data_IF_994684734693
#
_entry.id   IF_994684734693
#
_cell.length_a   1.000
_cell.length_b   1.000
_cell.length_c   1.000
_cell.angle_alpha   90.00
_cell.angle_beta   90.00
_cell.angle_gamma   90.00
#
_symmetry.space_group_name_H-M   'P 1'
#
loop_
_entity.id
_entity.type
_entity.pdbx_description
1 polymer ?
#
# COMPACT_ATOMS: atom_id res chain seq x y z
N UNK A 1 7.73 -13.61 -3.05
CA UNK A 1 7.29 -14.39 -4.69
C UNK A 1 7.98 -14.90 -4.99
N UNK A 2 7.79 -16.08 -5.79
CA UNK A 2 9.05 -16.97 -6.30
C UNK A 2 10.11 -16.25 -6.95
N UNK A 3 11.36 -16.99 -6.91
CA UNK A 3 12.36 -16.29 -7.82
C UNK A 3 13.18 -14.99 -6.91
N UNK A 4 13.44 -15.03 -5.26
CA UNK A 4 14.21 -13.95 -4.54
C UNK A 4 13.18 -12.55 -5.23
N UNK A 5 11.84 -12.61 -5.75
CA UNK A 5 11.09 -11.16 -5.70
C UNK A 5 10.20 -11.14 -4.25
N UNK A 6 10.66 -9.83 -3.72
CA UNK A 6 9.71 -8.92 -2.33
C UNK A 6 8.74 -8.05 -2.90
N UNK A 7 7.83 -8.00 -2.41
CA UNK A 7 6.55 -7.12 -3.03
C UNK A 7 7.13 -6.10 -1.27
N UNK A 8 7.23 -4.67 -1.17
CA UNK A 8 7.48 -4.03 -0.52
C UNK A 8 6.65 -2.78 -0.41
N UNK A 9 6.27 -2.35 0.56
CA UNK A 9 5.11 -1.13 0.38
C UNK A 9 5.01 -0.18 1.75
N UNK A 10 4.84 0.99 1.51
CA UNK A 10 4.85 1.80 2.52
C UNK A 10 3.58 2.29 2.94
N UNK A 11 3.27 2.41 4.24
CA UNK A 11 1.95 2.49 5.12
C UNK A 11 1.95 3.90 5.74
N UNK A 12 1.23 4.97 5.80
CA UNK A 12 1.72 6.26 6.12
C UNK A 12 -0.03 6.78 6.52
N UNK A 13 0.00 7.81 7.03
CA UNK A 13 -1.62 8.66 6.93
C UNK A 13 -2.01 8.71 5.98
N UNK A 14 -2.80 8.60 5.59
CA UNK A 14 -3.61 8.95 4.20
C UNK A 14 -3.85 10.38 3.38
N UNK A 15 -4.47 11.39 4.89
CA UNK A 15 -4.58 12.58 4.64
C UNK A 15 -3.01 13.62 4.47
N UNK A 16 -1.96 13.05 4.83
CA UNK A 16 -0.51 13.66 4.91
C UNK A 16 -0.15 12.79 3.32
N UNK A 17 -0.08 11.73 3.43
CA UNK A 17 0.67 11.06 2.12
C UNK A 17 -0.17 11.60 0.64
N UNK A 18 -1.64 11.53 0.70
CA UNK A 18 -2.39 12.36 0.28
C UNK A 18 -1.51 14.15 -0.55
N UNK A 19 -1.25 14.65 0.25
CA UNK A 19 -0.73 15.87 -0.16
C UNK A 19 0.53 15.52 -0.20
N UNK A 20 1.71 15.06 0.19
CA UNK A 20 2.91 14.41 -0.24
C UNK A 20 2.95 13.75 -1.86
N UNK A 21 1.92 13.59 -2.09
CA UNK A 21 1.52 12.94 -3.70
C UNK A 21 1.21 13.67 -4.55
N UNK A 22 1.00 15.20 -4.37
CA UNK A 22 1.01 16.47 -4.82
C UNK A 22 1.69 17.08 -5.48
N UNK A 23 2.63 16.90 -4.89
CA UNK A 23 4.21 17.78 -4.61
C UNK A 23 5.50 17.35 -5.58
N UNK A 24 5.45 15.41 -5.25
CA UNK A 24 6.50 14.68 -6.07
C UNK A 24 5.95 13.67 -6.90
N UNK A 25 6.53 12.74 -7.20
CA UNK A 25 6.36 11.70 -8.16
C UNK A 25 5.87 10.17 -7.34
N UNK A 26 5.25 9.12 -7.18
CA UNK A 26 5.31 8.48 -6.37
C UNK A 26 6.42 7.75 -6.62
N UNK A 27 7.25 7.51 -7.51
CA UNK A 27 8.52 6.52 -6.90
C UNK A 27 9.43 7.37 -5.94
N UNK A 28 9.24 9.01 -6.30
CA UNK A 28 10.14 9.75 -5.44
C UNK A 28 9.69 9.45 -3.88
N UNK A 29 8.30 9.61 -3.75
CA UNK A 29 7.94 9.43 -2.59
C UNK A 29 8.19 8.48 -1.99
N UNK A 30 8.03 6.71 -2.92
CA UNK A 30 8.09 5.69 -1.72
C UNK A 30 10.01 5.61 -1.16
N UNK A 31 10.82 6.14 -2.34
CA UNK A 31 11.80 5.70 -1.85
C UNK A 31 12.56 6.45 -0.85
N UNK A 32 12.07 8.28 -0.61
CA UNK A 32 11.78 9.11 0.63
C UNK A 32 11.74 8.17 1.56
N UNK A 33 10.39 7.62 1.55
CA UNK A 33 9.68 6.78 2.75
C UNK A 33 10.50 5.65 3.11
N UNK A 34 11.10 4.81 2.36
CA UNK A 34 11.97 3.94 2.74
C UNK A 34 12.91 4.19 2.90
N UNK A 35 14.41 5.16 2.78
CA UNK A 35 14.95 5.48 3.32
C UNK A 35 14.98 5.71 4.99
N UNK A 36 13.46 6.04 5.32
CA UNK A 36 13.28 6.51 6.82
C UNK A 36 13.38 5.03 7.62
N UNK A 37 13.20 4.08 7.13
CA UNK A 37 13.19 2.64 7.45
C UNK A 37 14.77 1.73 7.83
N UNK A 38 15.34 2.28 8.95
CA UNK A 38 16.82 2.19 8.97
C UNK A 38 17.08 0.70 8.75
N UNK A 39 16.12 -0.46 9.20
CA UNK A 39 16.79 -1.88 8.66
C UNK A 39 16.54 -2.35 7.03
N UNK A 40 15.08 -2.17 7.23
CA UNK A 40 14.07 -2.87 5.89
C UNK A 40 15.07 -1.72 4.55
N UNK A 41 15.35 -0.53 4.45
CA UNK A 41 16.57 0.35 3.70
C UNK A 41 17.80 -0.37 3.56
N UNK A 42 17.88 -1.22 4.85
CA UNK A 42 19.31 -1.69 4.81
C UNK A 42 19.52 -3.40 3.58
N UNK A 43 18.34 -4.13 4.33
CA UNK A 43 17.72 -5.28 3.38
C UNK A 43 17.59 -5.31 2.06
N UNK A 44 16.94 -3.66 1.94
CA UNK A 44 16.99 -3.97 -0.15
C UNK A 44 17.97 -2.84 -0.29
N UNK A 45 19.43 -2.52 0.17
CA UNK A 45 20.59 -1.78 -0.67
C UNK A 45 20.59 -2.48 -1.56
N UNK A 46 20.92 -3.88 -2.06
CA UNK A 46 21.34 -4.73 -2.76
C UNK A 46 20.07 -4.88 -3.73
N UNK A 47 18.84 -4.72 -3.43
CA UNK A 47 17.97 -5.34 -4.52
C UNK A 47 17.45 -4.14 -5.52
N UNK A 48 17.15 -4.75 -6.51
CA UNK A 48 16.31 -4.29 -8.09
C UNK A 48 15.26 -3.88 -7.93
N UNK A 49 14.83 -2.62 -8.37
CA UNK A 49 13.32 -2.23 -8.39
C UNK A 49 12.51 -2.78 -9.45
N UNK A 50 11.76 -3.58 -9.78
CA UNK A 50 11.24 -4.47 -11.21
C UNK A 50 10.29 -4.03 -11.36
N UNK A 51 9.11 -3.27 -10.76
CA UNK A 51 8.08 -2.88 -10.77
C UNK A 51 7.94 -1.18 -10.23
N UNK A 52 6.88 -0.64 -10.98
CA UNK A 52 6.72 0.96 -10.29
C UNK A 52 5.71 0.66 -9.09
N UNK A 53 5.95 1.65 -7.74
CA UNK A 53 5.30 1.74 -7.13
C UNK A 53 3.61 2.54 -7.31
N UNK A 54 2.83 1.60 -6.19
CA UNK A 54 1.38 1.39 -6.62
C UNK A 54 0.56 2.52 -5.92
N UNK A 55 0.25 3.37 -5.69
CA UNK A 55 -0.67 4.01 -4.61
C UNK A 55 -2.38 3.42 -4.58
N UNK A 56 -2.85 2.78 -3.38
CA UNK A 56 -3.59 2.31 -2.78
C UNK A 56 -4.68 2.83 -1.86
N UNK A 57 -5.54 3.90 -1.53
CA UNK A 57 -5.86 4.65 -0.30
C UNK A 57 -7.90 4.18 -0.22
N UNK A 58 -8.16 4.85 0.73
CA UNK A 58 -9.06 4.04 1.12
C UNK A 58 -10.12 3.28 1.29
N UNK A 59 -9.29 2.28 1.97
CA UNK A 59 -9.08 0.98 1.92
C UNK A 59 -9.85 0.33 3.40
N UNK A 60 -9.97 1.16 4.24
CA UNK A 60 -10.09 0.97 5.31
C UNK A 60 -12.01 1.06 5.56
N UNK A 61 -12.77 0.08 5.71
CA UNK A 61 -13.87 0.52 5.70
C UNK A 61 -14.76 -0.86 6.37
N UNK A 62 -16.46 -0.65 6.70
CA UNK A 62 -17.19 -1.77 6.63
C UNK A 62 -18.38 -1.53 5.64
N UNK A 63 -19.15 -2.11 5.13
CA UNK A 63 -20.24 -2.10 4.25
C UNK A 63 -21.34 -2.70 5.25
N UNK A 64 -22.08 -1.37 5.57
CA UNK A 64 -23.68 -1.17 6.41
C UNK A 64 -24.74 -2.36 6.13
N UNK A 65 -24.35 -3.12 5.23
CA UNK A 65 -25.26 -4.79 4.98
C UNK A 65 -24.58 -5.69 4.33
N UNK A 66 -24.12 -6.63 5.41
CA UNK A 66 -23.34 -7.83 4.57
C UNK A 66 -24.01 -9.03 4.18
N UNK A 67 -25.47 -8.93 4.47
CA UNK A 67 -25.78 -10.10 4.66
C UNK A 67 -27.72 -9.52 3.55
N UNK A 68 -28.18 -10.01 2.64
CA UNK A 68 -29.70 -9.76 2.31
C UNK A 68 -30.34 -11.04 1.51
N UNK A 69 -31.84 -10.42 0.84
CA UNK A 69 -32.07 -12.19 0.75
C UNK A 69 -31.59 -12.33 -0.73
N UNK A 70 -30.96 -13.87 -1.04
CA UNK A 70 -30.31 -13.79 -2.43
C UNK A 70 -29.17 -13.77 -2.30
N UNK A 71 -28.14 -12.95 -1.42
CA UNK A 71 -27.13 -12.51 -1.18
C UNK A 71 -26.48 -12.67 0.18
N UNK A 72 -24.79 -12.57 -0.23
CA UNK A 72 -24.06 -12.10 0.54
C UNK A 72 -22.01 -11.55 0.16
N UNK A 73 -22.21 -10.37 1.31
CA UNK A 73 -20.68 -9.92 1.06
C UNK A 73 -19.95 -10.46 1.45
N UNK A 74 -18.50 -10.93 0.95
CA UNK A 74 -17.40 -11.85 1.33
C UNK A 74 -15.90 -10.72 0.89
N UNK A 75 -15.18 -11.16 1.44
CA UNK A 75 -13.69 -10.82 1.43
C UNK A 75 -13.62 -9.28 1.73
N UNK A 76 -12.81 -8.06 0.75
CA UNK A 76 -13.09 -7.12 0.71
C UNK A 76 -14.26 -6.30 0.56
N UNK A 77 -15.12 -6.75 -0.15
CA UNK A 77 -17.01 -6.25 -0.49
C UNK A 77 -17.44 -6.28 0.93
N UNK A 78 -17.02 -7.19 1.63
CA UNK A 78 -17.33 -7.27 3.28
C UNK A 78 -17.13 -5.62 3.97
N UNK A 79 -15.85 -6.21 3.87
CA UNK A 79 -15.28 -5.12 5.07
C UNK A 79 -13.36 -5.33 4.86
N UNK A 80 -12.61 -3.70 5.02
CA UNK A 80 -11.29 -4.39 4.89
C UNK A 80 -10.86 -3.14 5.93
N UNK A 81 -9.75 -3.81 7.41
CA UNK A 81 -9.34 -2.99 8.12
C UNK A 81 -8.16 -1.95 7.99
#
# INVERSE_FOLDING_TARGET
LPDDVMSVGVVVDAAWGGSQLTEQTTEDFYREQLSMTGRTASMLADAEMIDEPRVIRDWSYTSQRLVGDGYILVGDAACFI
#
